data_IF_221172479808
#
_entry.id   IF_221172479808
#
_cell.length_a   1.000
_cell.length_b   1.000
_cell.length_c   1.000
_cell.angle_alpha   90.00
_cell.angle_beta   90.00
_cell.angle_gamma   90.00
#
_symmetry.space_group_name_H-M   'P 1'
#
loop_
_entity.id
_entity.type
_entity.pdbx_description
1 polymer ?
#
# COMPACT_ATOMS: atom_id res chain seq x y z
N UNK A 1 34.73 28.99 19.85
CA UNK A 1 34.17 28.06 20.82
C UNK A 1 33.22 27.26 21.01
N UNK A 2 32.56 27.80 19.86
CA UNK A 2 31.10 26.75 19.69
C UNK A 2 31.14 25.81 18.91
N UNK A 3 32.04 24.70 18.24
CA UNK A 3 32.16 23.96 17.75
C UNK A 3 32.75 22.69 18.53
N UNK A 4 33.18 22.56 19.58
CA UNK A 4 33.36 21.78 20.70
C UNK A 4 32.22 21.28 21.76
N UNK A 5 31.07 22.59 22.15
CA UNK A 5 30.72 21.79 22.39
C UNK A 5 29.05 21.30 22.06
N UNK A 6 29.03 21.46 20.78
CA UNK A 6 28.35 20.43 19.84
C UNK A 6 28.93 18.98 19.31
N UNK A 7 29.98 19.14 19.78
CA UNK A 7 30.63 18.05 19.23
C UNK A 7 30.77 16.79 20.41
N UNK A 8 30.49 17.61 21.87
CA UNK A 8 30.70 16.90 22.92
C UNK A 8 29.38 16.07 23.45
N UNK A 9 28.51 17.41 23.20
CA UNK A 9 26.65 17.01 23.47
C UNK A 9 26.41 15.61 22.74
N UNK A 10 26.44 15.72 21.50
CA UNK A 10 26.20 14.87 20.22
C UNK A 10 27.01 13.48 20.73
N UNK A 11 28.63 13.06 20.99
CA UNK A 11 29.34 12.17 21.64
C UNK A 11 28.67 11.79 23.02
N UNK A 12 28.30 12.68 23.99
CA UNK A 12 28.09 12.13 25.43
C UNK A 12 26.45 11.33 25.04
N UNK A 13 25.92 11.70 24.25
CA UNK A 13 24.33 11.71 24.21
C UNK A 13 24.48 9.99 23.57
N UNK A 14 25.18 9.63 21.91
CA UNK A 14 25.68 8.28 21.77
C UNK A 14 26.44 7.40 22.63
N UNK A 15 26.88 7.92 23.48
CA UNK A 15 27.70 6.85 24.40
C UNK A 15 26.32 6.78 25.58
N UNK A 16 25.53 7.62 25.65
CA UNK A 16 24.59 6.96 26.97
C UNK A 16 23.51 6.49 25.86
N UNK A 17 23.11 6.18 24.47
CA UNK A 17 22.23 5.78 23.98
C UNK A 17 22.92 4.03 23.76
N UNK A 18 24.64 4.01 23.47
CA UNK A 18 24.72 2.97 23.58
C UNK A 18 24.82 1.92 24.89
N UNK A 19 25.23 2.83 26.42
CA UNK A 19 25.21 1.96 27.00
C UNK A 19 23.75 1.87 27.51
N UNK A 20 22.84 2.42 27.30
CA UNK A 20 21.30 1.84 27.41
C UNK A 20 20.65 0.44 26.55
N UNK A 21 21.59 0.20 25.63
CA UNK A 21 21.63 -1.41 24.66
C UNK A 21 21.85 -2.59 25.37
N UNK A 22 21.12 -3.67 25.26
CA UNK A 22 21.65 -5.01 25.80
C UNK A 22 22.66 -5.13 25.92
N UNK A 23 23.37 -5.75 26.04
CA UNK A 23 24.92 -6.01 26.22
C UNK A 23 25.27 -7.48 24.92
N UNK A 24 23.96 -8.27 25.05
CA UNK A 24 23.98 -9.17 23.63
C UNK A 24 23.68 -8.88 22.37
N UNK A 25 22.78 -7.85 22.60
CA UNK A 25 22.03 -7.18 20.75
C UNK A 25 23.36 -6.61 20.32
N UNK A 26 24.33 -6.23 21.10
CA UNK A 26 25.41 -5.06 20.78
C UNK A 26 26.84 -6.48 19.94
N UNK A 27 26.76 -7.28 20.88
CA UNK A 27 27.68 -8.31 20.72
C UNK A 27 27.53 -9.20 19.24
N UNK A 28 26.20 -9.38 19.14
CA UNK A 28 25.25 -9.99 18.32
C UNK A 28 25.50 -9.10 16.61
N UNK A 29 25.04 -7.96 17.00
CA UNK A 29 25.42 -6.95 15.53
C UNK A 29 26.75 -6.87 15.17
N UNK A 30 27.80 -6.85 16.47
CA UNK A 30 29.26 -6.72 16.09
C UNK A 30 29.41 -7.84 15.17
N UNK A 31 29.27 -9.35 15.62
CA UNK A 31 29.25 -10.74 15.21
C UNK A 31 28.79 -10.15 13.77
N UNK A 32 27.58 -9.92 13.65
CA UNK A 32 26.91 -10.28 11.91
C UNK A 32 27.32 -9.26 11.19
N UNK A 33 27.28 -7.85 11.61
CA UNK A 33 27.51 -6.58 10.89
C UNK A 33 28.89 -6.74 9.93
N UNK A 34 28.20 -5.81 8.49
CA UNK A 34 29.31 -5.36 7.84
C UNK A 34 30.45 -4.55 8.40
N UNK A 35 30.49 -4.13 9.76
CA UNK A 35 30.86 -2.58 10.28
C UNK A 35 31.73 -1.88 9.13
N UNK A 36 32.85 -1.03 9.19
CA UNK A 36 33.76 -0.37 8.59
C UNK A 36 34.02 -1.17 7.19
N UNK A 37 34.70 -1.96 7.29
CA UNK A 37 35.44 -3.32 6.10
C UNK A 37 34.36 -4.37 5.43
N UNK A 38 33.35 -4.02 5.30
CA UNK A 38 32.77 -5.26 4.38
C UNK A 38 33.26 -6.24 3.24
N UNK A 39 33.47 -7.23 2.84
CA UNK A 39 33.60 -7.73 1.76
C UNK A 39 32.38 -7.58 0.78
N UNK A 40 33.39 -6.95 -0.33
CA UNK A 40 32.42 -6.45 -1.30
C UNK A 40 31.30 -7.34 -1.80
N UNK A 41 32.11 -9.05 -2.30
CA UNK A 41 31.14 -9.60 -2.46
C UNK A 41 29.76 -10.19 -1.36
N UNK A 42 29.88 -10.08 0.03
CA UNK A 42 28.82 -10.27 1.20
C UNK A 42 28.16 -9.23 0.98
N UNK A 43 28.35 -8.01 0.66
CA UNK A 43 27.82 -6.42 0.71
C UNK A 43 26.99 -6.58 -0.29
N UNK A 44 27.29 -6.81 -1.66
CA UNK A 44 26.36 -6.89 -3.13
C UNK A 44 25.44 -7.68 -2.43
N UNK A 45 25.33 -8.99 -2.10
CA UNK A 45 24.72 -9.86 -1.89
C UNK A 45 24.00 -9.73 -0.81
N UNK A 46 24.06 -8.72 0.26
CA UNK A 46 23.11 -8.33 1.32
C UNK A 46 22.54 -7.33 1.17
N UNK A 47 22.93 -6.44 0.40
CA UNK A 47 21.97 -5.13 -0.09
C UNK A 47 21.17 -5.52 -1.05
N UNK A 48 21.40 -6.27 -2.05
CA UNK A 48 20.32 -7.58 -3.36
C UNK A 48 19.32 -8.02 -1.94
N UNK A 49 19.76 -8.54 -1.25
CA UNK A 49 18.16 -9.36 -0.06
C UNK A 49 17.77 -8.70 0.39
N UNK A 50 18.28 -7.52 0.98
CA UNK A 50 17.92 -6.33 1.80
C UNK A 50 16.42 -5.72 1.14
N UNK A 51 17.17 -5.30 -0.11
CA UNK A 51 16.11 -4.41 -0.99
C UNK A 51 15.25 -5.30 -1.65
N UNK A 52 15.48 -6.40 -2.35
CA UNK A 52 14.67 -7.48 -3.43
C UNK A 52 14.01 -8.29 -2.33
N UNK A 53 14.26 -8.93 -1.58
CA UNK A 53 13.28 -10.21 -0.84
C UNK A 53 11.44 -9.64 -0.97
N UNK A 54 11.30 -8.33 -0.90
CA UNK A 54 9.76 -8.05 -0.40
C UNK A 54 9.26 -8.49 -1.84
N UNK A 55 9.82 -7.69 -2.73
CA UNK A 55 9.50 -8.04 -4.21
C UNK A 55 9.57 -9.55 -4.55
N UNK A 56 10.33 -10.44 -4.21
CA UNK A 56 10.65 -11.61 -4.57
C UNK A 56 9.70 -12.24 -3.52
N UNK A 57 9.07 -12.11 -1.91
CA UNK A 57 8.17 -12.79 -1.58
C UNK A 57 6.54 -12.47 -2.56
N UNK A 58 6.36 -11.13 -2.69
CA UNK A 58 5.04 -10.85 -3.45
C UNK A 58 5.00 -11.61 -4.86
N UNK A 59 6.16 -11.55 -5.44
CA UNK A 59 6.34 -12.92 -7.07
C UNK A 59 6.35 -14.18 -7.04
N UNK A 60 6.53 -14.25 -5.60
CA UNK A 60 6.05 -16.19 -5.07
C UNK A 60 5.11 -16.29 -4.54
N UNK A 61 4.07 -15.08 -4.24
CA UNK A 61 2.75 -15.21 -3.64
C UNK A 61 1.82 -15.09 -4.99
N UNK A 62 2.29 -14.47 -6.16
CA UNK A 62 1.57 -13.91 -7.18
C UNK A 62 1.74 -15.34 -7.90
N UNK A 63 2.57 -16.10 -7.79
CA UNK A 63 2.99 -17.53 -8.66
C UNK A 63 2.16 -18.53 -7.86
N UNK A 64 2.27 -18.79 -7.02
CA UNK A 64 1.09 -19.63 -6.14
C UNK A 64 -0.72 -19.38 -6.09
N UNK A 65 -0.90 -17.77 -5.89
CA UNK A 65 -1.68 -17.28 -6.53
C UNK A 65 -2.60 -18.21 -7.58
N UNK A 66 -1.71 -17.83 -8.52
CA UNK A 66 -1.77 -18.25 -10.66
C UNK A 66 -1.93 -19.58 -10.67
N UNK A 67 -0.93 -20.63 -9.57
CA UNK A 67 -1.06 -22.34 -9.96
C UNK A 67 -2.34 -22.71 -8.89
N UNK A 68 -2.60 -22.19 -7.83
CA UNK A 68 -3.57 -22.70 -6.96
C UNK A 68 -4.29 -21.43 -6.47
N UNK A 69 -5.44 -22.03 -7.74
CA UNK A 69 -6.98 -21.13 -7.75
C UNK A 69 -7.99 -20.95 -6.46
N UNK A 70 -7.68 -22.01 -5.94
CA UNK A 70 -7.90 -22.46 -4.57
C UNK A 70 -7.90 -21.82 -3.17
N UNK A 71 -6.90 -21.24 -3.49
CA UNK A 71 -5.88 -20.66 -2.24
C UNK A 71 -5.82 -19.40 -2.61
N UNK A 72 -6.42 -18.26 -3.44
CA UNK A 72 -6.32 -17.07 -3.79
C UNK A 72 -7.02 -16.15 -2.42
N UNK A 73 -8.31 -16.67 -2.05
CA UNK A 73 -8.34 -16.20 -0.58
C UNK A 73 -7.40 -16.00 0.32
N UNK A 74 -6.64 -16.87 0.56
CA UNK A 74 -5.66 -17.37 1.51
C UNK A 74 -4.48 -16.14 1.47
N UNK A 75 -4.03 -16.10 -0.25
CA UNK A 75 -3.17 -15.30 -0.27
C UNK A 75 -3.21 -13.77 -0.32
N UNK A 76 -4.71 -13.75 -0.33
CA UNK A 76 -5.07 -12.08 -0.11
C UNK A 76 -5.06 -11.69 1.44
N UNK A 77 -5.71 -12.71 1.87
CA UNK A 77 -5.74 -12.47 3.53
C UNK A 77 -4.23 -12.47 4.21
N UNK A 78 -3.30 -13.20 3.44
CA UNK A 78 -2.01 -13.16 3.86
C UNK A 78 -1.63 -11.84 3.39
N UNK A 79 -1.92 -11.04 2.33
CA UNK A 79 -1.30 -9.73 2.27
C UNK A 79 -1.86 -8.42 2.54
N UNK A 80 -3.21 -8.88 3.21
CA UNK A 80 -3.71 -7.92 4.04
C UNK A 80 -3.54 -7.64 5.64
N UNK A 81 -2.60 -8.71 6.00
CA UNK A 81 -1.82 -9.51 7.29
C UNK A 81 -0.60 -8.66 7.31
N UNK A 82 -0.11 -9.25 5.98
CA UNK A 82 1.42 -8.54 6.02
C UNK A 82 1.25 -6.49 6.00
N UNK A 83 0.12 -6.42 5.39
CA UNK A 83 -0.55 -4.75 5.48
C UNK A 83 -0.36 -4.25 6.56
N UNK A 84 -0.97 -4.72 7.50
CA UNK A 84 -2.02 -4.70 8.84
C UNK A 84 -0.11 -4.96 9.87
N UNK A 85 0.40 -5.77 9.79
CA UNK A 85 1.68 -5.83 10.28
C UNK A 85 2.50 -4.93 10.05
N UNK A 86 2.77 -4.44 8.59
CA UNK A 86 3.48 -3.07 8.70
C UNK A 86 3.00 -1.87 9.16
N UNK A 87 1.76 -1.95 9.49
CA UNK A 87 1.20 -0.06 9.79
C UNK A 87 1.85 -0.95 11.76
N UNK A 88 1.34 -1.81 12.05
CA UNK A 88 1.59 -2.06 13.81
C UNK A 88 3.11 -1.94 13.92
N UNK A 89 3.94 -2.42 13.13
CA UNK A 89 5.08 -2.23 13.74
C UNK A 89 5.74 -0.92 13.39
N UNK A 90 5.65 -0.23 12.61
CA UNK A 90 5.92 1.36 12.19
C UNK A 90 4.95 1.81 13.26
N UNK A 91 3.62 2.09 13.97
CA UNK A 91 3.63 2.59 15.13
C UNK A 91 4.31 2.35 16.64
N UNK A 92 4.52 0.74 16.68
CA UNK A 92 5.68 0.36 17.93
C UNK A 92 6.62 0.77 17.56
N UNK A 93 7.13 1.25 16.60
CA UNK A 93 9.06 1.88 16.24
C UNK A 93 8.62 3.08 16.92
N UNK A 94 7.59 3.77 16.36
CA UNK A 94 7.45 5.32 16.29
C UNK A 94 7.45 5.46 18.14
N UNK A 95 6.51 4.62 18.93
CA UNK A 95 6.58 4.48 20.04
C UNK A 95 7.72 4.34 20.97
N UNK A 96 8.29 3.63 20.41
CA UNK A 96 9.59 3.01 21.16
C UNK A 96 10.84 3.74 21.15
N UNK A 97 10.83 4.55 20.07
CA UNK A 97 12.32 5.13 19.39
C UNK A 97 13.44 4.58 19.51
N UNK A 98 13.58 3.37 19.39
CA UNK A 98 14.66 2.91 19.47
C UNK A 98 16.07 2.94 18.08
N UNK A 99 17.02 3.42 18.52
CA UNK A 99 17.81 3.93 17.61
C UNK A 99 18.58 2.96 16.58
N UNK A 100 18.65 3.29 15.34
CA UNK A 100 19.51 2.02 14.51
C UNK A 100 20.65 2.06 14.42
N UNK A 101 21.66 1.45 14.52
CA UNK A 101 23.07 0.90 14.33
C UNK A 101 23.69 2.10 14.19
N UNK A 102 23.82 2.48 12.40
CA UNK A 102 23.40 3.26 11.86
C UNK A 102 23.98 4.90 12.26
N UNK A 103 22.80 5.05 13.24
CA UNK A 103 22.57 6.31 13.96
C UNK A 103 23.27 6.77 15.25
N UNK A 104 23.73 5.62 15.55
CA UNK A 104 24.65 5.54 16.77
C UNK A 104 26.17 5.61 16.03
N UNK A 105 26.46 5.44 14.73
CA UNK A 105 27.63 5.34 14.78
C UNK A 105 28.72 4.15 14.57
N UNK A 106 27.65 3.04 15.10
CA UNK A 106 28.73 1.62 14.78
C UNK A 106 28.70 1.53 13.59
N UNK A 107 28.25 1.35 12.77
CA UNK A 107 28.17 1.17 11.27
C UNK A 107 28.13 1.82 10.33
N UNK A 108 28.34 2.09 8.95
CA UNK A 108 27.75 3.11 7.89
C UNK A 108 26.44 1.94 7.47
N UNK A 109 25.29 3.10 7.15
CA UNK A 109 24.15 2.57 6.16
C UNK A 109 24.47 2.02 4.82
N UNK A 110 25.01 0.98 4.85
CA UNK A 110 25.46 0.02 3.63
C UNK A 110 24.37 0.28 2.29
N UNK A 111 23.07 0.77 2.69
CA UNK A 111 22.02 0.73 1.81
C UNK A 111 21.16 2.34 2.09
N UNK A 112 20.29 2.68 1.40
CA UNK A 112 19.26 4.11 1.50
C UNK A 112 18.63 3.54 2.46
N UNK A 113 18.50 4.18 3.88
CA UNK A 113 17.31 4.92 4.58
C UNK A 113 17.38 5.81 5.32
N UNK A 114 16.26 5.83 5.92
CA UNK A 114 15.73 7.26 6.66
C UNK A 114 16.12 7.30 7.79
N UNK A 115 16.12 8.18 8.88
CA UNK A 115 16.28 8.63 10.13
C UNK A 115 15.19 8.04 11.12
N UNK A 116 14.19 6.61 10.91
CA UNK A 116 13.66 6.18 11.70
C UNK A 116 13.93 5.43 12.32
N UNK A 117 13.14 5.21 13.58
CA UNK A 117 13.14 4.19 14.74
C UNK A 117 13.33 2.16 14.17
N UNK A 118 14.32 1.56 14.60
CA UNK A 118 14.04 0.33 14.45
C UNK A 118 13.81 -1.13 14.50
N UNK A 119 13.18 -0.94 16.20
CA UNK A 119 12.58 -2.08 16.44
C UNK A 119 10.91 -1.96 16.64
N UNK A 120 10.32 -2.91 16.13
CA UNK A 120 10.32 -3.90 15.29
C UNK A 120 10.74 -3.36 14.17
N UNK A 121 11.56 -4.61 13.24
CA UNK A 121 11.87 -4.30 11.65
C UNK A 121 10.98 -4.54 11.31
N UNK A 122 9.90 -3.31 10.27
CA UNK A 122 9.29 -3.87 9.44
C UNK A 122 9.09 -5.19 8.18
N UNK A 123 10.49 -4.88 7.82
CA UNK A 123 10.54 -5.72 6.56
C UNK A 123 10.64 -7.52 7.51
N UNK A 124 11.04 -7.78 8.55
CA UNK A 124 10.92 -8.79 9.44
C UNK A 124 9.88 -9.23 9.70
N UNK A 125 8.86 -8.20 10.42
CA UNK A 125 7.15 -8.36 10.81
C UNK A 125 6.43 -8.54 9.70
N UNK A 126 6.37 -7.84 8.09
CA UNK A 126 5.69 -8.20 7.41
C UNK A 126 6.03 -9.87 6.67
N UNK A 127 7.33 -9.91 6.35
CA UNK A 127 7.58 -11.00 5.98
C UNK A 127 7.55 -12.30 6.58
N UNK A 128 7.63 -12.62 8.12
CA UNK A 128 7.18 -13.30 9.08
C UNK A 128 5.54 -13.78 9.16
N UNK A 129 5.08 -12.76 9.13
CA UNK A 129 3.45 -12.86 9.45
C UNK A 129 3.04 -13.58 8.20
N UNK A 130 3.70 -13.17 7.06
CA UNK A 130 3.23 -13.90 5.73
C UNK A 130 3.63 -15.45 5.82
N UNK A 131 4.94 -15.88 6.43
CA UNK A 131 5.38 -17.08 6.38
C UNK A 131 4.54 -17.98 7.23
N UNK A 132 4.41 -17.73 8.43
CA UNK A 132 3.88 -18.19 9.61
C UNK A 132 2.28 -18.65 9.02
N UNK A 133 1.67 -18.11 8.36
CA UNK A 133 0.00 -18.18 7.89
C UNK A 133 -0.01 -18.68 7.02
N UNK A 134 0.99 -18.96 6.24
CA UNK A 134 1.18 -19.94 5.24
C UNK A 134 1.23 -20.78 5.78
N UNK A 135 2.83 -21.41 6.59
CA UNK A 135 2.91 -22.82 7.15
C UNK A 135 1.76 -23.41 7.76
N UNK A 136 1.02 -22.26 8.82
CA UNK A 136 -0.07 -22.70 9.42
C UNK A 136 -1.24 -23.48 7.99
N UNK A 137 -0.75 -23.44 7.05
CA UNK A 137 -2.01 -23.62 6.21
C UNK A 137 -1.40 -24.67 5.40
N UNK A 138 -1.59 -25.98 5.53
CA UNK A 138 -1.18 -27.33 4.71
C UNK A 138 -1.25 -27.23 3.53
N UNK A 139 -2.15 -26.86 2.64
CA UNK A 139 -2.28 -26.31 1.23
C UNK A 139 -0.91 -25.78 0.60
N UNK A 140 -0.36 -24.68 1.39
CA UNK A 140 0.80 -23.51 1.36
C UNK A 140 1.80 -23.64 2.29
N UNK A 141 2.10 -24.68 2.87
CA UNK A 141 3.49 -24.70 3.51
C UNK A 141 4.70 -24.43 2.96
N UNK A 142 4.81 -25.33 1.43
CA UNK A 142 5.55 -25.27 0.64
C UNK A 142 6.12 -23.81 0.07
N UNK A 143 5.52 -22.79 0.28
CA UNK A 143 5.14 -21.72 -0.14
C UNK A 143 5.36 -21.04 1.20
N UNK A 144 5.07 -21.14 2.35
CA UNK A 144 5.85 -20.73 3.26
C UNK A 144 6.96 -20.75 4.20
N UNK A 145 7.44 -22.10 3.38
CA UNK A 145 8.66 -21.98 3.71
C UNK A 145 9.96 -21.51 3.10
N UNK A 146 9.57 -21.17 1.95
CA UNK A 146 10.20 -20.12 0.67
C UNK A 146 10.05 -19.07 0.88
N UNK A 147 9.24 -18.40 2.27
CA UNK A 147 9.14 -17.38 2.60
C UNK A 147 9.43 -17.18 3.67
N UNK A 148 9.62 -18.43 4.68
CA UNK A 148 10.18 -18.38 6.15
C UNK A 148 11.80 -18.39 5.79
N UNK A 149 12.47 -18.80 4.57
CA UNK A 149 13.32 -18.60 4.22
C UNK A 149 13.89 -17.20 3.58
N UNK A 150 13.04 -16.14 3.11
CA UNK A 150 13.07 -14.84 2.62
C UNK A 150 13.82 -14.66 3.68
N UNK A 151 12.61 -14.69 4.90
CA UNK A 151 12.37 -13.99 5.86
C UNK A 151 13.94 -13.64 6.80
N UNK A 152 14.21 -15.24 6.81
CA UNK A 152 15.65 -15.31 8.02
C UNK A 152 16.36 -14.58 6.96
N UNK A 153 16.39 -14.76 5.63
CA UNK A 153 18.22 -13.86 4.48
C UNK A 153 17.79 -12.48 4.67
N UNK A 154 16.27 -12.35 4.99
CA UNK A 154 16.17 -10.52 5.06
C UNK A 154 16.72 -10.25 6.29
N UNK A 155 16.43 -10.94 7.18
CA UNK A 155 16.76 -10.67 8.61
C UNK A 155 18.45 -10.54 8.76
N UNK A 156 19.18 -11.16 8.51
CA UNK A 156 20.71 -11.16 8.13
C UNK A 156 21.41 -9.79 7.55
N UNK A 157 20.24 -10.25 5.90
CA UNK A 157 21.28 -9.09 5.32
C UNK A 157 20.81 -7.31 6.11
N UNK A 158 19.55 -7.47 6.91
CA UNK A 158 19.71 -6.28 6.76
C UNK A 158 20.28 -5.93 8.46
N UNK A 159 20.80 -6.55 9.24
CA UNK A 159 21.13 -7.11 10.48
C UNK A 159 22.75 -6.42 9.47
N UNK A 160 23.51 -7.27 8.69
CA UNK A 160 24.60 -6.99 7.92
C UNK A 160 25.09 -5.89 7.06
N UNK A 161 23.83 -5.07 6.50
CA UNK A 161 23.92 -3.73 6.01
C UNK A 161 23.89 -2.74 7.42
N UNK A 162 23.72 -3.05 8.33
CA UNK A 162 24.04 -1.88 9.32
C UNK A 162 22.58 -1.09 9.72
N UNK A 163 21.74 -1.63 9.28
CA UNK A 163 20.36 -0.45 9.73
C UNK A 163 19.56 -0.97 10.34
N UNK A 164 19.65 -2.53 10.91
CA UNK A 164 18.68 -3.08 12.53
C UNK A 164 20.03 -4.01 13.47
N UNK A 165 19.35 -3.79 14.48
CA UNK A 165 19.76 -4.88 15.65
C UNK A 165 19.57 -6.21 15.22
N UNK A 166 19.77 -7.37 15.30
CA UNK A 166 19.25 -8.60 15.82
C UNK A 166 17.87 -8.36 16.28
N UNK A 167 17.82 -7.73 17.77
CA UNK A 167 16.59 -7.87 18.18
C UNK A 167 15.32 -6.93 17.57
N UNK A 168 15.78 -6.00 16.59
CA UNK A 168 14.94 -5.57 15.73
C UNK A 168 14.18 -6.61 14.77
N UNK A 169 14.97 -7.34 14.43
CA UNK A 169 14.34 -8.92 13.50
C UNK A 169 13.59 -9.64 14.75
N UNK A 170 14.22 -10.33 15.52
CA UNK A 170 13.46 -11.14 16.53
C UNK A 170 12.06 -10.57 17.07
N UNK A 171 12.17 -8.96 17.22
CA UNK A 171 10.91 -8.81 17.46
C UNK A 171 10.19 -8.56 16.32
N UNK A 172 10.24 -8.44 14.92
CA UNK A 172 9.55 -8.50 14.18
C UNK A 172 9.06 -10.05 14.07
N UNK A 173 9.91 -11.31 14.06
CA UNK A 173 9.46 -12.01 14.34
C UNK A 173 8.42 -12.73 15.27
N UNK A 174 8.83 -12.40 16.09
CA UNK A 174 7.90 -12.47 17.22
C UNK A 174 6.00 -11.57 17.04
N UNK A 175 6.06 -10.55 16.48
CA UNK A 175 5.82 -9.47 15.99
C UNK A 175 4.31 -10.63 14.93
N UNK A 176 5.11 -10.85 13.76
CA UNK A 176 4.50 -11.95 13.13
C UNK A 176 4.08 -13.02 13.01
N UNK A 177 4.70 -13.49 14.50
CA UNK A 177 4.23 -15.05 15.17
C UNK A 177 2.47 -14.68 15.92
N UNK A 178 2.69 -13.25 16.76
CA UNK A 178 1.21 -13.23 17.17
C UNK A 178 0.75 -12.71 16.60
N UNK A 179 1.07 -12.25 15.27
CA UNK A 179 -0.27 -11.70 14.40
C UNK A 179 -1.11 -13.22 13.65
N UNK A 180 0.34 -14.19 13.43
CA UNK A 180 -0.67 -15.40 12.73
C UNK A 180 -1.39 -15.78 13.55
N UNK A 181 -0.73 -16.17 14.96
CA UNK A 181 -1.54 -17.55 15.69
C UNK A 181 -2.77 -16.80 16.52
N UNK A 182 -3.08 -15.32 16.76
CA UNK A 182 -3.98 -14.17 17.07
C UNK A 182 -5.14 -14.95 15.66
N UNK A 183 -4.72 -14.72 14.21
CA UNK A 183 -5.69 -14.83 12.84
C UNK A 183 -5.88 -16.02 13.20
N UNK A 184 -5.04 -17.45 13.56
CA UNK A 184 -5.42 -18.58 13.57
C UNK A 184 -6.51 -18.93 14.68
N UNK A 185 -5.97 -18.35 15.74
CA UNK A 185 -6.67 -18.76 16.70
C UNK A 185 -8.63 -18.07 16.88
N UNK A 186 -8.25 -17.19 16.12
CA UNK A 186 -10.21 -16.49 15.66
C UNK A 186 -10.55 -17.55 14.64
N UNK A 187 -9.82 -18.01 13.67
CA UNK A 187 -10.43 -19.07 12.48
C UNK A 187 -10.99 -20.35 13.20
N UNK A 188 -10.11 -20.66 14.30
CA UNK A 188 -10.32 -21.98 15.27
C UNK A 188 -11.50 -21.90 15.82
N UNK A 189 -11.53 -20.43 16.62
CA UNK A 189 -12.73 -20.32 17.91
C UNK A 189 -13.62 -19.87 17.02
N UNK A 190 -14.26 -18.68 16.26
CA UNK A 190 -14.87 -18.33 15.36
C UNK A 190 -16.49 -19.14 15.21
N UNK A 191 -15.90 -20.09 14.87
CA UNK A 191 -17.23 -21.38 14.48
C UNK A 191 -17.81 -22.02 15.58
N UNK A 192 -17.02 -21.98 16.56
CA UNK A 192 -17.35 -22.57 18.22
C UNK A 192 -18.28 -22.12 18.71
N UNK A 193 -18.12 -20.39 18.92
CA UNK A 193 -18.40 -19.33 19.59
C UNK A 193 -19.74 -18.73 19.25
N UNK A 194 -20.01 -18.36 18.23
CA UNK A 194 -21.14 -17.88 17.11
C UNK A 194 -21.30 -18.75 16.02
N UNK A 195 -22.71 -19.08 16.01
CA UNK A 195 -23.68 -19.67 15.44
C UNK A 195 -23.63 -18.80 14.12
N UNK A 196 -22.82 -19.48 13.09
CA UNK A 196 -21.76 -18.91 11.91
C UNK A 196 -21.33 -17.14 11.79
N UNK A 197 -20.60 -17.02 11.89
CA UNK A 197 -19.28 -15.99 11.43
C UNK A 197 -19.92 -15.14 10.69
N UNK A 198 -20.45 -15.74 9.73
CA UNK A 198 -21.43 -15.02 8.56
C UNK A 198 -22.54 -13.71 8.94
N UNK A 199 -22.83 -14.00 10.31
CA UNK A 199 -24.10 -13.22 10.97
C UNK A 199 -23.28 -12.16 11.30
N UNK A 200 -21.95 -12.41 12.12
CA UNK A 200 -21.70 -11.13 12.77
C UNK A 200 -20.57 -10.26 11.59
N UNK A 201 -20.39 -10.60 10.62
CA UNK A 201 -19.44 -9.92 9.30
C UNK A 201 -21.04 -9.30 8.82
N UNK A 202 -22.43 -9.72 9.06
CA UNK A 202 -23.42 -9.72 7.54
C UNK A 202 -23.70 -7.94 8.00
N UNK A 203 -23.62 -7.47 8.80
CA UNK A 203 -23.26 -5.88 9.36
C UNK A 203 -22.78 -5.07 8.16
N UNK A 204 -21.43 -4.90 8.76
CA UNK A 204 -20.60 -4.34 8.13
C UNK A 204 -20.18 -4.63 5.88
N UNK A 205 -20.74 -6.05 6.06
CA UNK A 205 -20.41 -6.73 4.53
C UNK A 205 -22.31 -5.96 4.10
N UNK A 206 -22.94 -5.76 4.53
CA UNK A 206 -24.54 -5.31 4.32
C UNK A 206 -24.17 -4.13 3.99
N UNK A 207 -23.44 -2.95 4.54
CA UNK A 207 -23.27 -1.39 4.29
C UNK A 207 -22.16 -1.15 3.14
N UNK A 208 -20.92 -2.16 2.83
CA UNK A 208 -20.10 -1.98 1.64
C UNK A 208 -20.91 -2.10 0.50
N UNK A 209 -21.86 -3.56 0.55
CA UNK A 209 -22.54 -3.97 -0.76
C UNK A 209 -23.78 -2.59 -0.65
N UNK A 210 -23.81 -1.73 -0.30
CA UNK A 210 -24.96 -0.78 -0.16
C UNK A 210 -24.54 0.16 -1.75
N UNK A 211 -25.29 0.67 -2.51
CA UNK A 211 -24.86 1.36 -3.21
C UNK A 211 -24.49 2.84 -2.63
N UNK A 212 -24.89 3.40 -1.63
CA UNK A 212 -24.50 4.38 -1.33
C UNK A 212 -23.10 4.36 -0.33
N UNK A 213 -22.51 3.60 -0.18
CA UNK A 213 -21.06 2.72 0.23
C UNK A 213 -20.00 4.07 -0.95
N UNK A 214 -19.84 3.54 -2.09
CA UNK A 214 -19.09 4.67 -2.76
C UNK A 214 -18.92 6.09 -2.35
N UNK A 215 -20.64 7.10 -2.64
CA UNK A 215 -20.37 8.45 -1.94
C UNK A 215 -20.32 8.94 -0.76
N UNK A 216 -20.76 7.90 0.28
CA UNK A 216 -20.50 8.03 1.58
C UNK A 216 -18.94 7.77 1.83
N UNK A 217 -17.95 6.85 1.54
CA UNK A 217 -16.99 6.94 1.39
C UNK A 217 -16.42 7.99 0.92
N UNK A 218 -16.20 8.78 -0.49
CA UNK A 218 -15.73 9.86 -0.60
C UNK A 218 -16.03 11.40 0.18
N UNK A 219 -17.39 10.85 0.80
CA UNK A 219 -17.48 12.14 1.71
C UNK A 219 -16.68 12.11 2.80
N UNK A 220 -16.43 11.36 3.30
CA UNK A 220 -15.61 10.58 4.92
C UNK A 220 -13.90 11.33 4.76
N UNK A 221 -13.72 10.92 3.13
CA UNK A 221 -12.07 11.39 2.68
C UNK A 221 -12.18 12.76 2.05
N UNK A 222 -12.97 13.42 1.81
CA UNK A 222 -12.75 15.21 1.96
C UNK A 222 -13.15 15.70 3.35
N UNK A 223 -14.41 14.71 4.37
CA UNK A 223 -13.53 15.50 6.21
C UNK A 223 -12.45 15.47 6.04
N UNK A 224 -12.00 14.00 5.68
CA UNK A 224 -10.07 13.62 6.37
C UNK A 224 -9.40 15.01 5.42
N UNK A 225 -9.60 15.46 4.54
CA UNK A 225 -8.85 16.38 3.50
C UNK A 225 -8.98 17.50 4.34
N UNK A 226 -10.25 18.19 4.58
CA UNK A 226 -10.44 19.27 5.12
C UNK A 226 -9.67 19.29 6.46
N UNK A 227 -9.83 17.88 7.49
CA UNK A 227 -9.25 18.06 8.45
C UNK A 227 -7.55 17.78 8.23
N UNK A 228 -6.98 17.33 7.88
CA UNK A 228 -5.91 17.26 7.41
C UNK A 228 -5.04 18.22 7.02
N UNK A 229 -5.66 18.70 5.98
CA UNK A 229 -5.04 20.48 5.72
C UNK A 229 -5.05 21.31 6.19
N UNK A 230 -6.22 21.66 7.17
CA UNK A 230 -6.30 22.30 8.01
C UNK A 230 -5.42 22.37 9.81
N UNK A 231 -5.17 21.02 9.65
CA UNK A 231 -3.78 20.70 10.70
C UNK A 231 -2.47 21.12 10.39
N UNK A 232 -2.01 20.95 9.45
CA UNK A 232 -0.82 20.73 8.43
C UNK A 232 -0.33 22.16 8.22
N UNK A 233 0.72 22.77 8.98
CA UNK A 233 1.94 22.41 8.95
C UNK A 233 1.99 21.72 10.53
N UNK A 234 1.17 22.17 11.46
CA UNK A 234 0.62 22.13 12.74
C UNK A 234 0.88 20.40 13.42
N UNK A 235 0.21 19.92 13.43
CA UNK A 235 -0.24 18.67 13.84
C UNK A 235 -0.01 18.05 13.15
N UNK A 236 0.13 18.08 11.38
CA UNK A 236 0.44 17.10 11.12
C UNK A 236 1.38 17.83 9.64
N UNK A 237 2.92 16.65 9.99
CA UNK A 237 3.94 17.26 9.60
C UNK A 237 3.75 17.97 7.79
N UNK A 238 4.48 18.81 7.20
CA UNK A 238 4.24 18.76 6.09
C UNK A 238 4.21 17.17 4.64
N UNK A 239 5.82 16.41 5.32
CA UNK A 239 6.17 15.78 4.57
C UNK A 239 4.76 14.56 4.12
N UNK A 240 3.75 14.38 5.12
CA UNK A 240 2.88 13.23 4.62
C UNK A 240 2.05 13.72 3.72
N UNK A 241 1.95 15.10 3.23
CA UNK A 241 1.47 15.37 2.17
C UNK A 241 2.26 15.91 0.57
N UNK A 242 3.70 15.96 1.30
CA UNK A 242 4.58 16.30 -0.18
C UNK A 242 4.75 15.20 -1.20
N UNK A 243 5.98 15.23 -1.83
CA UNK A 243 5.74 14.50 -3.07
C UNK A 243 6.93 13.13 -2.54
N UNK A 244 6.81 12.29 -2.81
CA UNK A 244 7.44 11.16 -2.40
C UNK A 244 6.99 10.68 -0.96
N UNK A 245 5.53 11.07 -0.65
CA UNK A 245 5.06 11.11 0.92
C UNK A 245 4.75 9.84 1.03
N UNK A 246 3.95 9.72 2.69
CA UNK A 246 3.55 8.47 2.62
C UNK A 246 1.84 8.14 2.15
N UNK A 247 1.39 9.33 1.63
CA UNK A 247 0.42 9.50 1.41
C UNK A 247 -0.16 8.79 -0.28
N UNK A 248 0.69 9.77 -1.39
CA UNK A 248 1.27 9.56 -2.48
C UNK A 248 1.37 7.60 -2.74
N UNK A 249 2.78 7.48 -1.53
CA UNK A 249 3.52 6.00 -1.70
C UNK A 249 1.93 5.00 -1.37
N UNK A 250 1.02 5.32 -0.58
CA UNK A 250 0.36 4.27 -0.18
C UNK A 250 -1.29 4.65 -1.24
N UNK A 251 -1.44 5.19 -2.26
CA UNK A 251 -1.80 5.63 -3.15
C UNK A 251 -1.51 4.72 -4.50
N UNK A 252 -0.22 4.99 -4.57
CA UNK A 252 0.72 3.50 -5.41
C UNK A 252 -0.26 2.04 -5.39
N UNK A 253 0.21 2.15 -3.49
CA UNK A 253 -0.32 0.86 -3.33
C UNK A 253 -1.47 -0.01 -3.37
N UNK A 254 -2.28 0.88 -2.69
CA UNK A 254 -3.52 0.76 -3.02
C UNK A 254 -4.02 0.53 -4.79
N UNK A 255 -3.65 1.16 -5.47
CA UNK A 255 -3.64 0.67 -7.21
C UNK A 255 -3.05 -0.80 -7.34
N UNK A 256 -1.68 -0.87 -6.91
CA UNK A 256 -1.52 -2.56 -6.60
C UNK A 256 -2.18 -3.31 -6.46
N UNK A 257 -2.90 -3.03 -5.36
CA UNK A 257 -3.38 -3.99 -4.61
C UNK A 257 -4.91 -3.64 -5.27
N UNK A 258 -5.69 -3.20 -5.80
CA UNK A 258 -6.80 -3.42 -6.45
C UNK A 258 -6.54 -3.98 -8.02
N UNK A 259 -5.34 -3.58 -8.69
CA UNK A 259 -4.66 -4.44 -9.88
C UNK A 259 -5.22 -6.17 -9.45
N UNK A 260 -4.41 -6.19 -8.00
CA UNK A 260 -4.15 -7.66 -7.53
C UNK A 260 -5.52 -8.69 -7.18
N UNK A 261 -6.52 -7.71 -7.15
CA UNK A 261 -7.72 -7.88 -6.45
C UNK A 261 -9.01 -8.38 -8.06
N UNK A 262 -8.61 -7.35 -8.68
CA UNK A 262 -9.09 -7.73 -10.06
C UNK A 262 -9.09 -9.22 -10.74
N UNK A 263 -7.23 -9.62 -10.82
CA UNK A 263 -6.63 -10.75 -10.90
C UNK A 263 -7.45 -11.73 -10.10
N UNK A 264 -7.40 -11.56 -8.92
CA UNK A 264 -7.54 -12.63 -7.88
C UNK A 264 -9.04 -13.60 -7.75
N UNK A 265 -9.96 -11.90 -7.51
CA UNK A 265 -11.21 -12.23 -7.37
C UNK A 265 -12.26 -12.79 -8.47
N UNK A 266 -13.14 -13.84 -8.46
CA UNK A 266 -13.64 -14.34 -9.73
C UNK A 266 -15.07 -13.16 -9.57
N UNK A 267 -15.29 -12.22 -10.30
CA UNK A 267 -16.33 -11.71 -10.68
C UNK A 267 -17.04 -12.31 -12.36
N UNK A 268 -18.37 -13.01 -11.92
CA UNK A 268 -18.86 -13.76 -12.84
C UNK A 268 -19.42 -13.08 -14.29
N UNK A 269 -19.79 -11.57 -14.55
CA UNK A 269 -19.92 -10.58 -15.48
C UNK A 269 -18.43 -10.25 -16.01
N UNK A 270 -17.22 -10.63 -15.77
CA UNK A 270 -16.21 -9.74 -16.10
C UNK A 270 -15.48 -10.37 -16.97
N UNK A 271 -15.35 -10.32 -18.35
CA UNK A 271 -14.79 -11.54 -19.68
C UNK A 271 -13.45 -10.62 -18.98
N UNK A 272 -12.28 -11.43 -19.34
CA UNK A 272 -11.07 -11.76 -20.00
C UNK A 272 -10.57 -10.23 -20.04
N UNK A 273 -11.01 -9.82 -21.54
CA UNK A 273 -10.68 -8.46 -21.59
C UNK A 273 -11.19 -7.39 -21.05
N UNK A 274 -12.23 -7.77 -19.95
CA UNK A 274 -12.82 -6.46 -18.86
C UNK A 274 -11.65 -5.99 -18.01
N UNK A 275 -10.87 -7.80 -17.68
CA UNK A 275 -10.37 -7.48 -16.38
C UNK A 275 -8.78 -6.96 -17.07
N UNK A 276 -8.52 -7.11 -18.32
CA UNK A 276 -7.24 -6.49 -18.69
C UNK A 276 -7.12 -5.02 -18.91
N UNK A 277 -8.58 -4.36 -19.34
CA UNK A 277 -8.62 -2.96 -19.67
C UNK A 277 -8.53 -2.39 -17.93
N UNK A 278 -9.27 -2.68 -17.11
CA UNK A 278 -9.39 -2.02 -16.16
C UNK A 278 -7.64 -2.46 -15.25
N UNK A 279 -7.67 -3.87 -15.19
CA UNK A 279 -5.81 -3.30 -14.75
C UNK A 279 -4.65 -2.50 -15.57
N UNK A 280 -5.29 -2.80 -16.96
CA UNK A 280 -4.17 -1.56 -17.46
C UNK A 280 -4.88 0.05 -16.94
N UNK A 281 -5.87 0.53 -16.75
CA UNK A 281 -6.10 1.80 -16.30
C UNK A 281 -5.44 2.10 -14.80
N UNK A 282 -5.58 0.86 -13.66
CA UNK A 282 -5.32 1.09 -12.66
C UNK A 282 -4.02 0.75 -12.56
N UNK A 283 -3.30 0.39 -13.33
CA UNK A 283 -1.39 0.44 -13.40
C UNK A 283 -1.13 1.86 -14.41
N UNK A 284 -2.47 2.33 -15.19
CA UNK A 284 -1.95 3.71 -15.69
C UNK A 284 -1.93 4.95 -14.83
N UNK A 285 -3.09 4.48 -13.95
CA UNK A 285 -3.07 5.22 -12.51
C UNK A 285 -1.86 5.51 -11.73
N UNK A 286 -1.48 4.21 -11.07
CA UNK A 286 -0.08 3.85 -10.11
C UNK A 286 1.00 4.84 -10.97
N UNK A 287 0.90 4.71 -12.28
CA UNK A 287 2.16 4.80 -12.74
C UNK A 287 2.61 6.64 -13.09
N UNK A 288 1.15 7.10 -13.16
CA UNK A 288 0.57 8.44 -12.97
C UNK A 288 1.20 9.23 -11.41
N UNK A 289 0.24 8.50 -10.47
CA UNK A 289 0.86 8.59 -9.17
C UNK A 289 2.57 8.45 -9.00
N UNK A 290 2.73 7.69 -9.25
CA UNK A 290 4.21 7.37 -8.91
C UNK A 290 5.84 8.33 -9.55
N UNK A 291 5.17 9.26 -10.49
CA UNK A 291 5.42 10.14 -11.50
C UNK A 291 6.10 9.44 -12.62
N UNK A 292 5.61 8.04 -12.84
CA UNK A 292 6.87 7.69 -13.73
C UNK A 292 7.02 8.14 -15.28
N UNK A 293 5.90 8.76 -15.40
CA UNK A 293 5.38 9.66 -16.45
C UNK A 293 5.89 10.93 -16.77
N UNK A 294 6.46 11.81 -15.76
CA UNK A 294 7.82 12.81 -15.67
C UNK A 294 9.04 12.10 -16.34
N UNK A 295 9.20 11.07 -15.38
CA UNK A 295 10.27 10.22 -15.55
C UNK A 295 10.76 9.66 -16.85
N UNK A 296 9.88 9.78 -17.60
CA UNK A 296 10.09 8.79 -18.97
C UNK A 296 9.44 9.62 -19.91
N UNK A 297 8.82 10.84 -19.89
CA UNK A 297 8.31 11.50 -21.19
C UNK A 297 8.82 13.01 -21.15
N UNK A 298 9.43 13.89 -19.62
CA UNK A 298 9.56 15.07 -19.61
C UNK A 298 8.03 15.85 -19.54
N UNK A 299 8.22 17.43 -19.76
CA UNK A 299 7.06 18.18 -19.72
C UNK A 299 6.54 18.31 -20.94
N UNK A 300 6.63 17.80 -21.88
CA UNK A 300 6.25 17.67 -23.14
C UNK A 300 6.80 17.47 -24.49
N UNK A 301 5.36 16.46 -25.23
CA UNK A 301 5.05 15.79 -26.05
C UNK A 301 5.89 16.14 -27.66
N UNK A 302 5.54 17.51 -27.31
CA UNK A 302 5.52 17.96 -29.05
C UNK A 302 6.85 18.59 -29.73
N UNK A 303 7.80 18.46 -28.89
CA UNK A 303 8.84 18.81 -29.15
C UNK A 303 9.90 17.67 -28.77
N UNK A 304 9.72 16.75 -28.72
CA UNK A 304 10.21 15.66 -28.16
C UNK A 304 11.00 14.63 -29.29
N UNK A 305 12.45 13.86 -29.05
CA UNK A 305 12.48 13.31 -30.02
C UNK A 305 11.78 12.27 -30.55
N UNK A 306 11.68 11.01 -32.02
CA UNK A 306 10.90 10.71 -32.13
C UNK A 306 11.00 8.88 -31.31
N UNK A 307 11.93 8.75 -31.00
CA UNK A 307 11.91 8.02 -29.83
C UNK A 307 10.78 7.79 -28.72
N UNK A 308 10.75 9.14 -28.05
CA UNK A 308 10.06 9.71 -27.14
C UNK A 308 8.37 9.64 -27.74
N UNK A 309 8.16 10.03 -28.99
CA UNK A 309 7.03 10.04 -29.31
C UNK A 309 6.42 8.75 -29.43
N UNK A 310 7.42 7.45 -29.90
CA UNK A 310 6.91 6.39 -30.21
C UNK A 310 6.59 5.59 -29.07
N UNK A 311 7.81 5.59 -28.05
CA UNK A 311 7.43 5.21 -26.48
C UNK A 311 6.45 5.72 -25.58
N UNK A 312 6.01 6.83 -25.74
CA UNK A 312 4.58 7.27 -25.39
C UNK A 312 3.55 6.87 -25.76
N UNK A 313 3.94 6.88 -27.60
CA UNK A 313 2.45 6.16 -28.43
C UNK A 313 2.17 4.88 -27.79
N UNK A 314 3.28 4.20 -27.22
CA UNK A 314 3.46 2.46 -27.09
C UNK A 314 2.94 2.30 -25.85
N UNK A 315 2.70 3.16 -24.68
CA UNK A 315 2.44 3.37 -23.30
C UNK A 315 0.92 4.13 -23.26
N UNK A 316 0.33 4.77 -23.92
CA UNK A 316 -0.75 5.45 -23.81
C UNK A 316 -1.35 4.61 -24.94
N UNK A 317 -1.30 4.24 -26.02
CA UNK A 317 -1.98 3.17 -26.85
C UNK A 317 -2.89 2.25 -26.30
N UNK A 318 -2.09 1.46 -25.63
CA UNK A 318 -3.02 0.12 -24.65
C UNK A 318 -4.35 0.91 -23.66
N UNK A 319 -3.56 2.32 -23.07
CA UNK A 319 -4.13 2.81 -22.02
C UNK A 319 -5.76 3.46 -22.34
N UNK A 320 -5.96 4.04 -24.21
CA UNK A 320 -6.95 4.72 -24.83
C UNK A 320 -7.62 3.43 -25.27
N UNK A 321 -6.93 2.25 -25.44
CA UNK A 321 -7.83 1.23 -26.23
C UNK A 321 -8.49 0.34 -25.04
N UNK A 322 -7.89 0.49 -23.97
CA UNK A 322 -8.70 -0.37 -22.29
C UNK A 322 -9.95 0.76 -22.00
N UNK A 323 -9.46 2.28 -21.83
CA UNK A 323 -10.74 3.34 -21.39
C UNK A 323 -11.57 3.32 -22.88
N UNK A 324 -11.41 3.66 -24.23
CA UNK A 324 -12.50 3.13 -24.83
C UNK A 324 -13.38 1.89 -24.97
N UNK A 325 -12.64 0.51 -24.61
CA UNK A 325 -13.51 -0.32 -24.47
C UNK A 325 -14.44 -0.73 -22.99
N UNK A 326 -13.32 -0.27 -21.75
CA UNK A 326 -15.07 0.68 -20.80
C UNK A 326 -15.80 1.22 -20.95
N UNK A 327 -15.51 2.33 -21.72
CA UNK A 327 -16.42 3.36 -21.76
C UNK A 327 -17.76 2.59 -22.69
N UNK A 328 -17.29 2.24 -23.85
CA UNK A 328 -18.14 1.19 -24.89
C UNK A 328 -19.27 0.43 -24.22
N UNK A 329 -18.75 -0.48 -22.99
CA UNK A 329 -18.97 -1.34 -22.18
C UNK A 329 -20.25 -0.66 -21.44
N UNK A 330 -20.08 0.81 -20.97
CA UNK A 330 -20.56 1.24 -19.92
C UNK A 330 -21.87 1.47 -20.50
N UNK A 331 -21.37 2.09 -21.80
CA UNK A 331 -22.87 2.61 -22.31
C UNK A 331 -23.77 2.03 -23.14
N UNK A 332 -23.26 1.30 -23.51
CA UNK A 332 -24.53 -0.28 -24.08
C UNK A 332 -24.97 -0.57 -22.53
N UNK A 333 -24.51 -1.00 -21.35
CA UNK A 333 -25.17 -1.18 -20.39
C UNK A 333 -25.56 0.23 -19.57
N UNK A 334 -25.41 1.35 -20.19
CA UNK A 334 -26.55 2.40 -19.57
C UNK A 334 -27.60 2.24 -20.47
N UNK A 335 -27.43 2.09 -21.96
CA UNK A 335 -28.82 2.27 -22.61
C UNK A 335 -29.59 0.98 -22.61
N UNK A 336 -29.07 0.08 -22.04
CA UNK A 336 -29.95 -1.31 -21.17
C UNK A 336 -30.84 -0.99 -20.22
N UNK A 337 -30.40 0.21 -19.37
CA UNK A 337 -30.87 0.60 -18.12
C UNK A 337 -31.99 1.37 -18.40
N UNK A 338 -32.64 1.27 -18.26
CA UNK A 338 -33.77 2.55 -18.33
C UNK A 338 -34.34 3.03 -17.47
N UNK A 339 -33.82 2.56 -15.75
CA UNK A 339 -34.40 3.68 -14.68
C UNK A 339 -33.15 3.96 -14.19
N UNK A 340 -33.13 5.25 -13.01
CA UNK A 340 -31.94 4.95 -12.21
C UNK A 340 -32.49 4.48 -10.72
N UNK A 341 -33.59 3.92 -10.54
CA UNK A 341 -33.59 2.91 -9.50
C UNK A 341 -32.95 1.50 -9.48
N UNK A 342 -32.57 1.33 -10.90
CA UNK A 342 -32.22 -0.26 -11.18
C UNK A 342 -30.63 -0.35 -11.14
N UNK A 343 -29.83 0.90 -10.78
CA UNK A 343 -28.35 0.78 -10.36
C UNK A 343 -27.98 -0.39 -9.88
N UNK A 344 -27.12 -1.37 -10.10
CA UNK A 344 -26.50 -2.31 -8.61
C UNK A 344 -25.17 -0.96 -8.18
N UNK A 345 -25.21 -1.77 -6.91
CA UNK A 345 -24.09 -0.86 -5.89
C UNK A 345 -22.72 -0.75 -6.82
N UNK A 346 -21.90 -1.64 -7.36
CA UNK A 346 -21.24 -1.12 -8.50
C UNK A 346 -21.11 -0.58 -9.20
N UNK A 347 -21.78 -0.32 -9.88
CA UNK A 347 -22.04 0.90 -10.99
C UNK A 347 -22.23 2.06 -10.14
N UNK A 348 -22.86 1.84 -8.87
CA UNK A 348 -22.96 3.61 -8.29
C UNK A 348 -21.25 4.25 -7.88
N UNK A 349 -20.53 2.97 -7.38
CA UNK A 349 -19.69 3.26 -7.03
C UNK A 349 -18.29 3.75 -8.32
N UNK A 350 -18.61 2.82 -8.94
CA UNK A 350 -17.62 3.19 -10.77
C UNK A 350 -18.34 4.66 -11.04
N UNK A 351 -19.85 5.12 -11.12
CA UNK A 351 -19.85 6.81 -11.31
C UNK A 351 -19.11 7.54 -10.54
N UNK A 352 -19.08 7.50 -9.10
CA UNK A 352 -18.35 7.85 -7.82
C UNK A 352 -16.67 7.87 -8.19
N UNK A 353 -16.27 6.89 -8.90
CA UNK A 353 -14.91 6.47 -9.30
C UNK A 353 -14.54 7.63 -10.10
N UNK A 354 -15.10 7.56 -10.82
CA UNK A 354 -15.38 9.20 -12.63
C UNK A 354 -16.22 10.11 -12.20
N UNK A 355 -16.62 10.55 -11.31
CA UNK A 355 -16.53 11.95 -10.67
C UNK A 355 -15.10 12.60 -10.04
N UNK A 356 -15.00 11.69 -9.07
CA UNK A 356 -13.74 12.15 -8.35
C UNK A 356 -12.76 12.12 -9.14
N UNK A 357 -12.44 11.33 -10.31
CA UNK A 357 -11.14 12.00 -11.31
C UNK A 357 -11.51 13.18 -11.99
N UNK A 358 -12.40 13.62 -12.28
CA UNK A 358 -13.26 14.58 -13.12
C UNK A 358 -12.70 16.18 -12.05
N UNK A 359 -13.71 15.73 -10.46
CA UNK A 359 -12.77 16.45 -9.29
C UNK A 359 -11.55 16.89 -9.12
N UNK A 360 -10.58 15.77 -9.14
CA UNK A 360 -9.23 16.16 -9.09
C UNK A 360 -8.65 16.39 -9.96
N UNK A 361 -9.25 16.46 -11.43
CA UNK A 361 -8.49 17.37 -12.56
C UNK A 361 -9.05 18.90 -12.67
N UNK A 362 -9.97 19.20 -11.94
CA UNK A 362 -10.84 20.23 -11.61
C UNK A 362 -9.93 21.37 -10.43
N UNK A 363 -10.06 20.37 -9.51
CA UNK A 363 -8.64 21.10 -8.59
C UNK A 363 -7.60 21.30 -9.07
N UNK A 364 -6.48 20.08 -9.65
CA UNK A 364 -5.54 21.04 -9.91
C UNK A 364 -5.27 21.99 -11.47
N UNK A 365 -6.76 22.04 -11.96
CA UNK A 365 -6.45 23.71 -13.05
C UNK A 365 -6.95 24.55 -11.89
N UNK A 366 -7.80 24.74 -11.01
CA UNK A 366 -7.80 25.70 -10.02
C UNK A 366 -7.03 26.37 -8.92
N UNK A 367 -6.13 25.07 -8.90
CA UNK A 367 -5.57 25.43 -7.87
C UNK A 367 -3.80 25.82 -8.15
N UNK A 368 -3.19 26.09 -9.01
CA UNK A 368 -2.01 26.58 -9.88
C UNK A 368 -2.54 28.03 -9.99
N UNK A 369 -3.34 28.65 -10.75
CA UNK A 369 -4.05 29.57 -10.85
C UNK A 369 -4.25 30.89 -9.51
N UNK A 370 -4.65 30.14 -8.24
CA UNK A 370 -4.75 30.57 -7.16
C UNK A 370 -3.80 30.81 -6.26
N UNK A 371 -3.34 29.97 -6.39
CA UNK A 371 -1.28 30.06 -5.68
C UNK A 371 -0.93 31.41 -6.63
N UNK A 372 -1.09 32.11 -7.52
CA UNK A 372 -0.38 32.84 -8.32
C UNK A 372 -0.68 34.25 -8.50
N UNK A 373 -1.87 34.50 -7.87
CA UNK A 373 -2.72 35.72 -7.59
C UNK A 373 -2.59 36.48 -6.11
N UNK A 374 -1.34 37.35 -6.56
CA UNK A 374 -1.06 38.73 -5.55
C UNK A 374 -1.92 39.33 -5.04
N UNK A 375 -2.72 39.11 -3.35
CA UNK A 375 -3.84 39.99 -3.16
C UNK A 375 -4.67 39.74 -2.69
N UNK A 376 -5.29 37.98 -3.09
CA UNK A 376 -6.40 37.54 -2.82
C UNK A 376 -6.58 36.94 -1.08
N UNK A 377 -5.05 37.08 -0.62
CA UNK A 377 -4.93 36.39 0.47
C UNK A 377 -3.34 37.42 1.21
N UNK A 378 -4.44 38.22 2.52
CA UNK A 378 -3.28 39.05 2.85
C UNK A 378 -2.42 38.64 3.75
N UNK A 379 -2.52 37.74 4.52
CA UNK A 379 -1.58 37.49 5.34
C UNK A 379 -0.52 36.34 4.81
N UNK A 380 0.53 35.82 4.85
CA UNK A 380 1.36 34.85 4.88
C UNK A 380 1.16 33.60 5.33
N UNK A 381 0.46 33.63 6.57
CA UNK A 381 -0.37 32.83 7.25
C UNK A 381 -1.58 32.11 6.41
N UNK A 382 -2.30 33.01 5.83
CA UNK A 382 -3.60 32.41 5.23
C UNK A 382 -2.78 31.76 3.72
N UNK A 383 -1.56 32.30 2.98
CA UNK A 383 -1.50 31.61 2.03
C UNK A 383 -0.78 30.19 2.35
N UNK A 384 -0.13 29.90 3.56
CA UNK A 384 0.31 29.03 3.76
C UNK A 384 -0.89 27.77 3.87
N UNK A 385 -1.72 28.43 4.50
CA UNK A 385 -2.89 27.44 4.93
C UNK A 385 -3.93 26.85 4.11
N UNK A 386 -3.93 27.74 2.61
CA UNK A 386 -4.75 27.38 1.66
C UNK A 386 -3.85 26.24 0.86
N UNK A 387 -2.54 26.54 1.00
CA UNK A 387 -1.81 25.82 -0.08
C UNK A 387 -1.98 24.60 0.53
N UNK A 388 -1.54 24.09 2.25
CA UNK A 388 -2.00 22.94 2.57
C UNK A 388 -3.00 22.10 2.15
N UNK A 389 -4.09 23.28 2.87
CA UNK A 389 -5.94 22.77 2.54
C UNK A 389 -6.08 22.02 0.89
N UNK A 390 -5.69 22.62 0.47
CA UNK A 390 -5.57 22.05 -1.44
C UNK A 390 -4.77 20.99 -2.06
N UNK A 391 -2.99 21.11 -1.24
CA UNK A 391 -2.30 19.62 -1.37
C UNK A 391 -3.49 18.81 -0.80
N UNK A 392 -3.74 18.59 0.52
CA UNK A 392 -4.10 17.91 1.32
C UNK A 392 -5.53 17.32 0.18
N UNK A 393 -6.66 18.04 -0.35
CA UNK A 393 -7.64 17.94 -0.84
C UNK A 393 -7.31 16.70 -2.36
N UNK A 394 -5.91 17.55 -3.09
CA UNK A 394 -5.53 16.94 -3.58
C UNK A 394 -5.00 15.36 -3.65
N UNK A 395 -4.25 15.07 -2.87
CA UNK A 395 -3.62 14.10 -2.27
C UNK A 395 -4.55 13.02 -1.41
N UNK A 396 -5.52 13.27 -0.87
CA UNK A 396 -6.26 12.47 -0.13
C UNK A 396 -7.61 12.23 -1.48
N UNK A 397 -7.45 13.05 -2.11
CA UNK A 397 -8.75 12.30 -3.15
C UNK A 397 -8.42 11.70 -4.05
N UNK A 398 -6.94 11.41 -4.74
CA UNK A 398 -6.32 10.68 -5.55
C UNK A 398 -6.27 9.07 -4.51
N UNK A 399 -6.03 9.50 -3.10
CA UNK A 399 -5.97 7.83 -2.68
C UNK A 399 -7.20 7.31 -1.80
N UNK A 400 -8.23 8.07 -2.77
CA UNK A 400 -9.88 7.35 -1.96
C UNK A 400 -9.98 6.91 -3.46
N UNK A 401 -9.33 7.01 -4.99
CA UNK A 401 -9.72 6.18 -6.05
C UNK A 401 -9.10 5.15 -6.24
N UNK A 402 -8.17 4.52 -5.48
CA UNK A 402 -7.79 2.85 -5.38
C UNK A 402 -9.11 2.51 -4.18
N UNK A 403 -9.54 2.85 -3.25
CA UNK A 403 -10.47 2.46 -2.57
C UNK A 403 -11.69 2.36 -2.89
N UNK A 404 -12.00 2.95 -3.65
CA UNK A 404 -13.80 2.94 -4.41
C UNK A 404 -13.30 1.74 -5.29
N UNK A 405 -12.06 1.69 -6.09
CA UNK A 405 -11.93 0.13 -7.24
C UNK A 405 -12.09 -0.55 -6.22
N UNK A 406 -11.45 -0.70 -5.13
CA UNK A 406 -11.43 -1.98 -4.41
C UNK A 406 -13.21 -2.44 -3.82
N UNK A 407 -13.64 -1.43 -3.28
CA UNK A 407 -14.97 -1.51 -3.35
C UNK A 407 -16.17 -1.94 -4.19
N UNK A 408 -15.62 -1.32 -5.28
CA UNK A 408 -16.63 -1.60 -6.83
C UNK A 408 -16.26 -3.29 -7.15
N UNK A 409 -15.46 -3.67 -6.97
CA UNK A 409 -14.82 -5.15 -6.94
C UNK A 409 -15.85 -5.90 -5.71
N UNK A 410 -15.29 -5.48 -4.58
CA UNK A 410 -16.42 -6.45 -3.60
C UNK A 410 -17.56 -6.34 -4.08
N UNK A 411 -18.25 -5.08 -4.04
CA UNK A 411 -19.44 -4.75 -4.77
C UNK A 411 -19.93 -5.80 -5.51
N UNK A 412 -19.32 -6.25 -6.83
CA UNK A 412 -19.58 -6.75 -7.88
C UNK A 412 -19.20 -8.28 -7.57
N UNK A 413 -18.43 -9.15 -6.47
CA UNK A 413 -18.49 -10.01 -6.09
C UNK A 413 -19.41 -10.25 -5.20
N UNK A 414 -20.36 -10.06 -4.44
CA UNK A 414 -21.10 -9.77 -3.37
C UNK A 414 -22.74 -9.64 -4.30
N UNK A 415 -22.66 -8.66 -5.01
CA UNK A 415 -24.04 -8.14 -6.10
C UNK A 415 -24.41 -9.66 -7.46
N UNK A 416 -23.01 -9.98 -7.72
CA UNK A 416 -23.14 -11.35 -8.42
C UNK A 416 -23.97 -12.46 -7.50
N UNK A 417 -23.96 -12.88 -6.53
CA UNK A 417 -24.83 -13.59 -5.82
C UNK A 417 -25.81 -13.38 -5.38
N UNK A 418 -26.74 -12.32 -5.65
CA UNK A 418 -27.85 -12.20 -5.65
C UNK A 418 -28.95 -11.94 -6.94
N UNK A 419 -28.56 -12.60 -8.34
CA UNK A 419 -29.23 -12.80 -9.30
C UNK A 419 -29.68 -13.76 -8.92
N UNK A 420 -31.17 -13.94 -9.21
CA UNK A 420 -32.26 -14.85 -8.76
C UNK A 420 -32.39 -16.39 -9.28
N UNK A 421 -32.11 -15.68 -11.13
CA UNK A 421 -31.35 -16.45 -12.28
C UNK A 421 -30.82 -17.19 -12.17
N UNK A 422 -29.86 -17.09 -11.24
CA UNK A 422 -28.48 -17.97 -11.14
C UNK A 422 -28.83 -19.10 -10.01
N UNK A 423 -29.43 -18.64 -8.68
CA UNK A 423 -30.27 -19.09 -7.59
C UNK A 423 -31.27 -20.77 -7.99
N UNK A 424 -31.86 -20.19 -9.69
CA UNK A 424 -32.88 -20.92 -10.09
C UNK A 424 -32.19 -22.12 -10.93
N UNK A 425 -31.38 -22.41 -11.37
CA UNK A 425 -30.12 -22.68 -12.15
C UNK A 425 -29.34 -23.87 -11.45
N UNK A 426 -29.41 -23.23 -9.69
CA UNK A 426 -28.26 -24.49 -8.84
C UNK A 426 -29.24 -25.43 -8.07
N UNK A 427 -31.02 -24.98 -8.64
CA UNK A 427 -31.59 -25.89 -8.31
C UNK A 427 -32.55 -27.71 -9.29
N UNK A 428 -31.78 -27.36 -10.81
CA UNK A 428 -31.80 -28.68 -11.38
C UNK A 428 -31.22 -29.77 -11.74
N UNK A 429 -29.88 -29.51 -11.07
CA UNK A 429 -28.59 -30.36 -10.01
C UNK A 429 -28.44 -30.46 -9.24
N UNK A 430 -29.56 -30.58 -8.08
CA UNK A 430 -29.86 -31.55 -6.87
C UNK A 430 -30.13 -32.64 -6.83
#
# INVERSE_FOLDING_TARGET
>A
MHATSFAWTTRTRKESESKRMHPLNLTLFDALAAGFSPSPAVLRLASAIALGSSWACAAVLAWAAWRRVAQRPCVLAVLAAGGAASLISQEIAASVGVPRPFMMGLSPAHVPHGLRAGLPSTHASVMFTMAFMLLLRRSMRDVGLVILAAAVATGWARVYVGIHFPFDVAAGALLGAAIAAALFAVQAVAPRLAPQPAAALAPPLRALADGRAGPCLVLVFILAAAWVGSNTPGMIGPAVLEEDGPVEKSTVLLYLAAVFCVLMVRVAFLSRLDRLAICILLLAFAAREADWHLAHFGTGLLAAPLSRILAATAILGPIAIAAGWLAKRAWSAHRAMRSWRQWRPEATTSLTFVAVIGTAIILDQVAVPLAGRPGLFAAESSQEFHRYLMLSFEEILELVLPVLALLAILQARLGGSRDPAAAAIGRSYA
#
